data_IF_605163000072
#
_entry.id   IF_605163000072
#
_cell.length_a   1.000
_cell.length_b   1.000
_cell.length_c   1.000
_cell.angle_alpha   90.00
_cell.angle_beta   90.00
_cell.angle_gamma   90.00
#
_symmetry.space_group_name_H-M   'P 1'
#
loop_
_entity.id
_entity.type
_entity.pdbx_description
1 polymer ?
#
# COMPACT_ATOMS: atom_id res chain seq x y z
N UNK A 1 -1.30 15.27 17.37
CA UNK A 1 -1.40 13.63 17.80
C UNK A 1 -0.54 12.41 18.31
N UNK A 2 -1.01 11.86 18.83
CA UNK A 2 0.24 10.44 18.88
C UNK A 2 0.76 9.92 17.96
N UNK A 3 2.04 9.68 17.94
CA UNK A 3 2.32 8.28 16.70
C UNK A 3 1.80 7.31 16.99
N UNK A 4 0.38 6.93 17.50
CA UNK A 4 0.13 5.42 17.59
C UNK A 4 -0.56 5.07 16.65
N UNK A 5 0.79 4.40 16.09
CA UNK A 5 0.43 3.43 15.05
C UNK A 5 0.04 3.57 13.70
N UNK A 6 0.21 3.84 13.06
CA UNK A 6 -0.19 4.22 11.63
C UNK A 6 -0.36 2.80 11.08
N UNK A 7 -0.44 1.40 11.75
CA UNK A 7 -0.09 0.34 11.64
C UNK A 7 -1.84 -0.49 10.76
N UNK A 8 -1.01 -1.56 10.07
CA UNK A 8 -2.09 -2.27 9.49
C UNK A 8 -2.92 -3.15 10.83
N UNK A 9 -4.49 -3.23 10.47
CA UNK A 9 -4.99 -3.36 11.85
C UNK A 9 -5.12 -5.29 11.88
N UNK A 10 -4.32 -5.81 10.68
CA UNK A 10 -4.25 -7.48 10.30
C UNK A 10 -2.77 -7.42 10.74
N UNK A 11 -1.86 -6.65 11.00
CA UNK A 11 -0.60 -6.99 11.07
C UNK A 11 -0.35 -8.14 12.08
N UNK A 12 0.49 -9.07 12.21
CA UNK A 12 1.48 -9.13 10.55
C UNK A 12 0.68 -9.44 9.94
N UNK A 13 0.89 -9.64 8.53
CA UNK A 13 0.45 -10.08 7.25
C UNK A 13 1.20 -11.38 6.92
N UNK A 14 0.54 -12.45 6.85
CA UNK A 14 0.95 -13.68 6.32
C UNK A 14 1.30 -13.64 5.05
N UNK A 15 2.54 -14.15 4.44
CA UNK A 15 2.97 -14.53 3.31
C UNK A 15 2.48 -16.44 3.10
N UNK A 16 2.55 -16.69 1.65
CA UNK A 16 1.85 -17.63 0.82
C UNK A 16 3.19 -18.55 1.97
N UNK A 17 2.74 -19.78 1.95
CA UNK A 17 3.69 -21.00 2.06
C UNK A 17 5.11 -21.08 1.37
N UNK A 18 6.18 -20.84 1.80
CA UNK A 18 7.25 -21.08 0.60
C UNK A 18 7.73 -19.42 0.13
N UNK A 19 7.32 -18.23 0.24
CA UNK A 19 7.43 -16.93 0.12
C UNK A 19 8.03 -16.66 1.14
N UNK A 20 8.99 -15.34 0.64
CA UNK A 20 9.55 -14.43 1.19
C UNK A 20 9.64 -13.21 0.69
N UNK A 21 9.87 -12.25 1.50
CA UNK A 21 9.00 -10.76 1.32
C UNK A 21 9.50 -10.35 -0.43
N UNK A 22 10.97 -10.76 -0.52
CA UNK A 22 11.65 -10.54 -1.81
C UNK A 22 10.78 -10.61 -3.35
N UNK A 23 10.06 -12.35 -3.34
CA UNK A 23 9.47 -12.95 -4.08
C UNK A 23 7.86 -12.67 -4.13
N UNK A 24 7.45 -12.23 -2.32
CA UNK A 24 6.14 -11.78 -2.37
C UNK A 24 6.21 -10.10 -3.15
N UNK A 25 7.02 -9.45 -2.88
CA UNK A 25 7.15 -8.29 -3.68
C UNK A 25 7.30 -8.45 -5.20
N UNK A 26 7.87 -8.84 -5.29
CA UNK A 26 8.35 -9.34 -7.03
C UNK A 26 6.61 -9.77 -7.85
N UNK A 27 6.04 -10.65 -7.18
CA UNK A 27 4.50 -11.17 -7.42
C UNK A 27 3.87 -9.86 -7.51
N UNK A 28 3.73 -9.17 -6.18
CA UNK A 28 3.08 -7.56 -6.79
C UNK A 28 3.13 -6.80 -7.50
N UNK A 29 4.28 -7.00 -7.82
CA UNK A 29 4.91 -5.54 -9.23
C UNK A 29 4.41 -6.51 -10.59
N UNK A 30 4.32 -7.60 -10.53
CA UNK A 30 3.90 -8.20 -11.59
C UNK A 30 2.23 -8.36 -11.65
N UNK A 31 1.32 -8.70 -10.65
CA UNK A 31 0.30 -8.17 -10.17
C UNK A 31 -0.70 -6.72 -11.00
N UNK A 32 0.64 -5.76 -10.02
CA UNK A 32 0.23 -4.13 -10.36
C UNK A 32 1.66 -3.67 -11.34
N UNK A 33 1.63 -3.58 -12.61
CA UNK A 33 2.99 -3.57 -13.31
C UNK A 33 3.12 -1.84 -13.38
N UNK A 34 1.50 -1.23 -13.52
CA UNK A 34 1.78 -0.13 -13.78
C UNK A 34 0.64 0.97 -12.47
N UNK A 35 0.64 0.23 -11.49
CA UNK A 35 0.08 0.54 -10.34
C UNK A 35 1.05 0.33 -8.72
N UNK A 36 1.68 -0.17 -8.94
CA UNK A 36 2.48 -0.22 -7.80
C UNK A 36 3.99 0.14 -7.84
N UNK A 37 4.17 1.33 -7.26
CA UNK A 37 6.25 1.22 -7.14
C UNK A 37 6.62 1.13 -5.91
N UNK A 38 7.53 0.44 -6.03
CA UNK A 38 8.04 -0.18 -4.58
C UNK A 38 9.92 0.27 -4.79
N UNK A 39 10.48 0.65 -3.51
CA UNK A 39 11.66 1.33 -3.05
C UNK A 39 12.30 0.79 -2.33
N UNK A 40 13.42 0.20 -2.34
CA UNK A 40 14.05 -1.48 -1.56
C UNK A 40 14.70 0.21 -0.70
N UNK A 41 14.63 -0.25 0.53
CA UNK A 41 15.53 0.54 1.61
C UNK A 41 16.64 -0.32 2.50
N UNK A 42 16.10 -1.51 3.11
CA UNK A 42 17.22 -2.58 3.24
C UNK A 42 17.16 -3.98 3.15
N UNK A 43 17.97 -4.98 3.50
CA UNK A 43 17.93 -6.32 2.90
C UNK A 43 16.23 -7.41 3.22
N UNK A 44 15.48 -6.31 4.29
CA UNK A 44 14.48 -7.35 5.03
C UNK A 44 13.16 -5.66 4.83
N UNK A 45 13.19 -4.69 3.99
CA UNK A 45 12.50 -4.07 4.09
C UNK A 45 11.99 -3.16 2.74
N UNK A 46 10.88 -2.64 2.62
CA UNK A 46 10.39 -2.29 1.08
C UNK A 46 9.61 -1.13 1.89
N UNK A 47 9.70 0.03 0.89
CA UNK A 47 8.68 0.99 0.69
C UNK A 47 7.72 1.42 -0.39
N UNK A 48 6.38 0.58 -0.07
CA UNK A 48 5.71 0.48 -1.34
C UNK A 48 4.69 1.83 -1.26
N UNK A 49 4.43 2.25 -2.44
CA UNK A 49 3.36 3.39 -2.84
C UNK A 49 2.36 2.43 -4.69
N UNK A 50 1.02 2.43 -3.36
CA UNK A 50 0.23 1.84 -4.53
C UNK A 50 -1.15 2.64 -4.59
N UNK A 51 -1.17 3.00 -6.73
CA UNK A 51 -2.30 3.69 -6.82
C UNK A 51 -3.84 2.88 -7.29
N UNK A 52 -4.79 3.25 -6.59
CA UNK A 52 -5.94 2.46 -6.21
C UNK A 52 -6.58 2.57 -7.98
N UNK A 53 -7.00 1.05 -8.35
CA UNK A 53 -7.93 2.31 -9.75
C UNK A 53 -9.51 2.68 -9.85
N UNK A 54 -10.14 2.22 -8.24
CA UNK A 54 -11.17 3.16 -7.87
C UNK A 54 -11.56 4.08 -7.76
N UNK A 55 -11.91 5.53 -8.21
CA UNK A 55 -12.26 6.87 -7.83
C UNK A 55 -12.86 6.45 -5.93
N UNK A 56 -12.43 7.26 -5.35
CA UNK A 56 -13.23 7.64 -3.72
C UNK A 56 -14.57 7.97 -3.79
N UNK A 57 -15.43 7.87 -3.20
CA UNK A 57 -16.79 8.39 -2.62
C UNK A 57 -16.50 9.97 -3.23
N UNK A 58 -15.42 10.50 -2.84
CA UNK A 58 -15.07 12.28 -2.69
C UNK A 58 -14.46 12.25 -4.35
N UNK A 59 -14.57 11.58 -5.55
CA UNK A 59 -14.13 11.19 -6.96
C UNK A 59 -12.71 12.10 -6.96
N UNK A 60 -12.07 11.07 -6.28
CA UNK A 60 -10.21 11.54 -6.59
C UNK A 60 -9.70 10.40 -6.89
N UNK A 61 -8.30 9.83 -7.35
CA UNK A 61 -7.92 8.70 -7.32
C UNK A 61 -6.93 9.15 -6.15
N UNK A 62 -6.82 7.89 -5.46
CA UNK A 62 -5.45 8.29 -4.53
C UNK A 62 -4.64 6.89 -4.68
N UNK A 63 -3.42 7.56 -4.06
CA UNK A 63 -2.53 6.31 -3.49
C UNK A 63 -1.92 6.28 -2.60
N UNK A 64 -2.00 4.69 -1.61
CA UNK A 64 -1.41 4.33 -0.35
C UNK A 64 0.07 4.40 -0.63
N UNK A 65 0.73 4.07 0.49
CA UNK A 65 1.98 4.22 0.62
C UNK A 65 2.26 3.67 2.08
N UNK A 66 2.77 2.37 2.24
CA UNK A 66 3.13 1.85 3.57
C UNK A 66 5.09 1.35 3.77
N UNK A 67 5.28 1.38 4.85
CA UNK A 67 6.72 0.66 5.14
C UNK A 67 6.28 -0.96 5.17
N UNK A 68 6.82 -1.69 4.70
CA UNK A 68 6.96 -3.23 4.72
C UNK A 68 8.25 -3.41 5.28
N UNK A 69 8.21 -4.52 6.41
CA UNK A 69 9.12 -5.00 7.04
C UNK A 69 9.32 -6.71 7.43
N UNK A 70 9.84 -7.81 6.95
CA UNK A 70 9.71 -8.80 7.31
C UNK A 70 10.19 -8.64 8.44
N UNK A 71 9.70 -9.47 9.44
CA UNK A 71 9.54 -10.33 11.47
C UNK A 71 9.90 -11.42 11.05
N UNK A 72 9.40 -12.30 9.98
CA UNK A 72 10.14 -13.69 9.80
C UNK A 72 9.77 -14.17 8.61
N UNK A 73 10.40 -15.30 8.69
CA UNK A 73 10.45 -16.09 7.32
C UNK A 73 8.75 -16.15 6.73
N UNK A 74 7.55 -15.56 7.42
CA UNK A 74 6.29 -16.33 7.05
C UNK A 74 5.56 -14.99 7.11
N UNK A 75 5.92 -13.83 7.64
CA UNK A 75 4.99 -12.55 7.96
C UNK A 75 5.88 -11.40 7.87
N UNK A 76 5.32 -10.65 7.42
CA UNK A 76 5.12 -9.06 7.16
C UNK A 76 4.88 -8.01 8.56
N UNK A 77 5.16 -6.97 8.81
CA UNK A 77 4.66 -5.49 9.27
C UNK A 77 4.71 -4.72 8.41
N UNK A 78 3.19 -4.54 8.28
CA UNK A 78 2.96 -3.07 7.54
C UNK A 78 2.62 -1.71 8.89
N UNK A 79 3.68 -0.89 8.36
CA UNK A 79 3.88 0.67 9.32
C UNK A 79 3.95 1.96 8.45
N UNK A 80 3.38 2.42 9.08
CA UNK A 80 4.21 4.62 8.89
C UNK A 80 2.91 4.14 7.53
N UNK A 81 1.31 3.85 7.28
CA UNK A 81 0.74 3.88 6.63
C UNK A 81 -0.12 5.02 6.07
N UNK A 82 0.52 5.42 4.50
CA UNK A 82 -0.13 7.04 4.46
C UNK A 82 -1.07 6.96 3.08
N UNK A 83 -2.12 7.67 3.20
CA UNK A 83 -2.50 7.98 1.53
C UNK A 83 -2.24 9.34 1.12
N UNK A 84 -2.11 9.58 -0.35
CA UNK A 84 -2.27 10.56 -1.15
C UNK A 84 -3.09 10.98 -1.92
N UNK A 85 -4.29 11.68 -1.94
CA UNK A 85 -5.05 12.42 -2.57
C UNK A 85 -4.49 12.61 -4.00
N UNK A 86 -4.67 12.05 -4.95
CA UNK A 86 -3.93 12.25 -6.30
C UNK A 86 -5.20 12.65 -6.79
N UNK A 87 -5.42 14.20 -7.61
CA UNK A 87 -5.87 14.34 -8.75
C UNK A 87 -5.83 13.92 -10.25
N UNK A 88 -4.69 13.06 -10.28
CA UNK A 88 -4.13 12.84 -11.58
C UNK A 88 -4.61 11.51 -11.99
N UNK A 89 -3.96 11.17 -13.10
CA UNK A 89 -4.46 10.02 -13.76
C UNK A 89 -3.97 8.50 -13.94
N UNK A 90 -4.34 7.74 -12.90
CA UNK A 90 -4.15 6.55 -12.21
C UNK A 90 -3.84 5.90 -13.63
N UNK A 91 -3.69 5.74 -14.83
CA UNK A 91 -2.64 4.98 -16.05
C UNK A 91 -1.31 5.45 -15.88
N UNK A 92 -0.90 7.12 -15.52
CA UNK A 92 0.42 6.73 -15.70
C UNK A 92 0.69 7.49 -13.42
N UNK A 93 1.40 6.72 -13.12
CA UNK A 93 1.86 7.01 -11.95
C UNK A 93 2.44 8.09 -11.40
N UNK A 94 1.99 9.16 -11.92
CA UNK A 94 2.39 10.45 -11.68
C UNK A 94 1.38 11.32 -10.60
N UNK A 95 2.69 11.80 -9.76
CA UNK A 95 2.39 12.58 -8.56
C UNK A 95 2.19 14.07 -8.66
N UNK A 96 1.55 15.12 -9.07
CA UNK A 96 1.23 16.45 -9.14
C UNK A 96 2.38 16.86 -8.13
N UNK A 97 3.51 17.42 -8.30
CA UNK A 97 4.27 17.92 -6.65
C UNK A 97 2.98 19.06 -5.84
N UNK A 98 2.55 18.99 -5.17
CA UNK A 98 1.41 19.61 -4.12
C UNK A 98 0.88 18.79 -3.58
N UNK A 99 0.60 18.63 -1.92
CA UNK A 99 -0.12 17.98 -1.38
C UNK A 99 0.47 17.41 -0.25
N UNK A 100 0.97 18.71 0.65
CA UNK A 100 1.22 18.14 2.44
C UNK A 100 0.11 17.10 2.98
N UNK A 101 -0.01 15.96 3.00
CA UNK A 101 -0.86 14.85 4.15
C UNK A 101 -0.89 15.81 4.90
N UNK A 102 -2.10 16.44 5.42
CA UNK A 102 -2.50 16.38 6.69
C UNK A 102 -3.24 15.77 7.62
N UNK A 103 -3.11 15.87 9.06
CA UNK A 103 -3.02 14.88 10.19
C UNK A 103 -4.50 14.06 9.53
N UNK A 104 -4.42 12.63 8.66
CA UNK A 104 -5.35 11.94 8.38
C UNK A 104 -6.45 11.75 9.98
N UNK A 105 -7.57 11.96 9.57
CA UNK A 105 -9.02 11.31 10.71
C UNK A 105 -9.46 9.87 10.10
N UNK A 106 -10.14 9.42 11.98
CA UNK A 106 -10.20 8.17 11.47
C UNK A 106 -10.75 7.82 10.28
N UNK A 107 -12.10 8.47 9.81
CA UNK A 107 -12.85 8.16 8.82
C UNK A 107 -12.36 8.33 7.01
N UNK A 108 -11.45 9.13 7.45
CA UNK A 108 -10.18 9.06 5.56
C UNK A 108 -9.49 7.38 6.44
N UNK A 109 -9.01 6.92 7.54
CA UNK A 109 -8.24 6.00 7.37
C UNK A 109 -9.44 5.27 6.98
N UNK A 110 -10.54 4.68 7.38
CA UNK A 110 -11.45 3.99 7.45
C UNK A 110 -12.06 3.59 5.81
N UNK A 111 -12.21 4.56 5.23
CA UNK A 111 -13.12 5.06 4.12
C UNK A 111 -12.26 5.35 2.89
N UNK A 112 -10.36 5.67 2.82
CA UNK A 112 -10.00 5.68 1.98
C UNK A 112 -8.34 4.46 1.97
N UNK A 113 -7.80 4.93 3.43
CA UNK A 113 -6.26 3.85 3.54
C UNK A 113 -6.85 2.91 3.59
N UNK A 114 -7.07 2.31 4.68
CA UNK A 114 -7.66 0.82 4.18
C UNK A 114 -8.03 0.08 3.38
N UNK A 115 -9.22 0.46 2.26
CA UNK A 115 -9.73 0.16 1.50
C UNK A 115 -8.37 -0.14 0.26
N UNK A 116 -7.74 0.60 0.47
CA UNK A 116 -6.39 1.04 -1.26
C UNK A 116 -5.16 -0.01 -0.24
N UNK A 117 -5.08 -0.63 1.15
CA UNK A 117 -4.44 -0.88 1.34
C UNK A 117 -5.13 -2.57 1.01
N UNK A 118 -5.79 -2.51 1.49
CA UNK A 118 -6.97 -4.19 1.00
C UNK A 118 -7.02 -4.85 -0.19
N UNK A 119 -7.04 -3.69 -1.69
CA UNK A 119 -6.98 -3.42 -2.86
C UNK A 119 -5.65 -4.17 -2.73
N UNK A 120 -4.41 -3.90 -2.37
CA UNK A 120 -3.16 -3.96 -2.63
C UNK A 120 -2.83 -5.46 -2.14
N UNK A 121 -3.31 -5.79 -1.14
CA UNK A 121 -3.17 -7.17 -0.27
C UNK A 121 -4.04 -8.05 -0.98
N UNK A 122 -4.69 -8.10 -1.62
CA UNK A 122 -5.96 -9.06 -2.01
C UNK A 122 -4.73 -9.64 -3.29
N UNK A 123 -4.87 -11.00 -3.44
CA UNK A 123 -4.55 -12.14 -4.13
C UNK A 123 -4.45 -11.81 -5.71
N UNK A 124 -3.55 -12.41 -6.54
CA UNK A 124 -4.25 -12.41 -7.98
C UNK A 124 -5.30 -13.26 -8.14
N UNK A 125 -6.15 -12.53 -8.50
CA UNK A 125 -7.90 -13.33 -9.24
C UNK A 125 -7.11 -13.88 -10.09
N UNK A 126 -6.40 -15.03 -9.87
CA UNK A 126 -6.54 -16.09 -11.43
C UNK A 126 -8.10 -16.24 -12.32
N UNK A 127 -8.29 -15.39 -13.50
CA UNK A 127 -9.13 -15.16 -13.86
C UNK A 127 -9.84 -16.87 -14.04
N UNK A 128 -11.08 -16.85 -13.52
CA UNK A 128 -11.72 -17.92 -14.51
C UNK A 128 -11.57 -18.20 -16.13
#
# INVERSE_FOLDING_TARGET
>A
MPKERRVYPKNPIHLPAGMDIHEWVQTKKEQYPNRLRVYDLDSNSYKIQYFRRELTSIGSFISCAAYLRQTNTKSIEMLEMIFNVNYADYHKSMIPRGGELGPMNEKERAEILLPCIEEFLTPPQTKE
#
